data_IF_868381088893
#
_entry.id   IF_868381088893
#
_cell.length_a   1.000
_cell.length_b   1.000
_cell.length_c   1.000
_cell.angle_alpha   90.00
_cell.angle_beta   90.00
_cell.angle_gamma   90.00
#
_symmetry.space_group_name_H-M   'P 1'
#
loop_
_entity.id
_entity.type
_entity.pdbx_description
1 polymer ?
#
# COMPACT_ATOMS: atom_id res chain seq x y z
N UNK A 1 -6.93 -4.03 37.39
CA UNK A 1 -8.15 -3.48 37.14
C UNK A 1 -8.60 -4.44 36.05
N UNK A 2 -10.18 -4.71 35.93
CA UNK A 2 -10.90 -5.63 34.67
C UNK A 2 -11.89 -5.07 34.31
N UNK A 3 -11.78 -4.94 32.55
CA UNK A 3 -12.49 -3.93 31.83
C UNK A 3 -13.09 -4.80 30.73
N UNK A 4 -14.25 -4.65 30.40
CA UNK A 4 -14.32 -5.48 29.36
C UNK A 4 -15.14 -4.72 28.50
N UNK A 5 -15.59 -5.13 26.94
CA UNK A 5 -16.33 -4.51 26.25
C UNK A 5 -17.15 -4.71 25.36
N UNK A 6 -17.78 -4.40 24.58
CA UNK A 6 -18.99 -5.37 23.42
C UNK A 6 -18.35 -4.73 21.98
N UNK A 7 -18.86 -5.64 21.31
CA UNK A 7 -18.97 -4.92 19.71
C UNK A 7 -17.86 -5.66 18.85
N UNK A 8 -16.42 -5.58 19.36
CA UNK A 8 -15.15 -6.40 18.99
C UNK A 8 -14.54 -4.93 17.89
N UNK A 9 -14.90 -3.66 18.29
CA UNK A 9 -14.51 -2.79 17.29
C UNK A 9 -12.88 -2.72 17.31
N UNK A 10 -12.78 -1.85 15.93
CA UNK A 10 -10.97 -2.25 15.59
C UNK A 10 -10.26 -1.11 16.95
N UNK A 11 -11.17 -0.17 17.41
CA UNK A 11 -10.70 0.71 18.57
C UNK A 11 -10.30 0.01 19.83
N UNK A 12 -11.07 -1.11 20.00
CA UNK A 12 -11.15 -1.81 21.22
C UNK A 12 -9.66 -2.57 21.22
N UNK A 13 -9.01 -2.46 19.91
CA UNK A 13 -7.49 -3.52 19.71
C UNK A 13 -6.76 -2.42 20.24
N UNK A 14 -6.70 -0.81 19.19
CA UNK A 14 -6.15 0.19 19.89
C UNK A 14 -6.08 0.82 21.52
N UNK A 15 -7.03 0.17 22.67
CA UNK A 15 -6.43 0.65 23.82
C UNK A 15 -5.27 0.02 24.51
N UNK A 16 -4.97 1.06 25.82
CA UNK A 16 -3.82 0.22 26.13
C UNK A 16 -4.20 0.25 27.48
N UNK A 17 -4.31 -1.35 28.33
CA UNK A 17 -3.98 -2.54 27.26
C UNK A 17 -5.01 -2.69 26.43
N UNK A 18 -5.16 -3.58 25.38
CA UNK A 18 -5.91 -3.84 24.30
C UNK A 18 -7.29 -4.89 25.37
N UNK A 19 -8.36 -4.19 24.98
CA UNK A 19 -9.78 -4.10 25.82
C UNK A 19 -10.10 -5.54 24.86
N UNK A 20 -10.77 -6.60 26.26
CA UNK A 20 -11.22 -8.03 26.06
C UNK A 20 -13.08 -7.45 25.61
N UNK A 21 -13.64 -8.25 24.51
CA UNK A 21 -14.85 -7.47 24.23
C UNK A 21 -15.38 -8.84 23.60
N UNK A 22 -17.04 -8.78 23.79
CA UNK A 22 -17.77 -9.57 22.99
C UNK A 22 -18.08 -9.01 21.60
N UNK A 23 -17.61 -10.29 20.38
CA UNK A 23 -17.18 -9.81 18.85
C UNK A 23 -19.02 -10.34 18.45
N UNK A 24 -19.56 -9.51 18.34
CA UNK A 24 -21.27 -9.39 17.74
C UNK A 24 -20.73 -9.20 16.42
N UNK A 25 -21.55 -10.71 15.67
CA UNK A 25 -21.62 -10.90 14.13
C UNK A 25 -22.46 -10.24 13.26
N UNK A 26 -21.78 -8.74 13.32
CA UNK A 26 -22.54 -7.72 11.92
C UNK A 26 -22.59 -8.11 10.98
N UNK A 27 -21.71 -8.95 10.63
CA UNK A 27 -21.79 -9.08 8.72
C UNK A 27 -22.61 -10.53 8.78
N UNK A 28 -22.75 -11.01 9.62
CA UNK A 28 -24.08 -12.41 9.42
C UNK A 28 -25.38 -11.50 9.56
N UNK A 29 -25.33 -10.52 10.75
CA UNK A 29 -26.71 -10.03 11.16
C UNK A 29 -26.96 -8.90 9.68
N UNK A 30 -26.69 -8.68 9.11
CA UNK A 30 -26.81 -7.93 7.69
C UNK A 30 -27.42 -9.23 6.41
N UNK A 31 -26.28 -9.89 6.30
CA UNK A 31 -26.92 -11.42 5.58
C UNK A 31 -28.13 -11.87 5.86
N UNK A 32 -28.06 -12.62 6.95
CA UNK A 32 -29.59 -13.32 7.39
C UNK A 32 -30.33 -12.48 7.12
N UNK A 33 -30.45 -11.29 7.69
CA UNK A 33 -31.47 -10.00 7.82
C UNK A 33 -32.02 -9.94 6.47
N UNK A 34 -31.25 -10.17 5.41
CA UNK A 34 -31.67 -9.65 3.77
C UNK A 34 -32.16 -10.68 3.84
N UNK A 35 -31.86 -12.09 3.53
CA UNK A 35 -32.00 -13.27 3.52
C UNK A 35 -33.70 -13.85 4.39
N UNK A 36 -33.52 -13.15 5.50
CA UNK A 36 -35.11 -13.45 6.16
C UNK A 36 -36.20 -12.15 5.30
N UNK A 37 -35.59 -11.41 5.07
CA UNK A 37 -36.93 -10.55 4.11
C UNK A 37 -36.62 -11.07 3.20
N UNK A 38 -36.31 -11.69 2.28
CA UNK A 38 -36.76 -12.29 0.74
C UNK A 38 -37.82 -13.74 0.94
N UNK A 39 -37.17 -14.50 2.26
CA UNK A 39 -37.92 -15.78 2.86
C UNK A 39 -39.25 -15.11 3.05
N UNK A 40 -39.74 -14.36 3.83
CA UNK A 40 -40.70 -13.52 3.86
C UNK A 40 -41.67 -13.08 2.93
N UNK A 41 -40.78 -12.69 2.35
CA UNK A 41 -41.95 -11.86 0.90
C UNK A 41 -41.58 -12.97 -0.17
N UNK A 42 -41.34 -13.96 -0.37
CA UNK A 42 -41.51 -15.21 -0.96
C UNK A 42 -42.79 -16.52 -0.50
N UNK A 43 -42.82 -16.09 0.92
CA UNK A 43 -43.69 -16.95 1.76
C UNK A 43 -43.00 -17.93 2.43
N UNK A 44 -41.65 -18.11 2.28
CA UNK A 44 -41.25 -19.09 2.58
C UNK A 44 -41.08 -19.29 4.31
N UNK A 45 -41.10 -18.02 5.04
CA UNK A 45 -41.39 -18.05 6.27
C UNK A 45 -42.10 -16.91 6.32
N UNK A 46 -42.76 -16.89 8.03
CA UNK A 46 -43.92 -16.25 8.74
C UNK A 46 -43.37 -14.41 8.78
N UNK A 47 -44.00 -13.60 9.02
CA UNK A 47 -43.85 -12.18 9.48
C UNK A 47 -43.56 -12.33 11.23
N UNK A 48 -42.59 -11.74 11.75
CA UNK A 48 -42.34 -12.26 13.48
C UNK A 48 -41.33 -13.06 13.12
N UNK A 49 -40.68 -13.52 12.15
CA UNK A 49 -39.63 -14.71 12.59
C UNK A 49 -38.12 -13.90 12.94
N UNK A 50 -38.04 -14.83 14.61
CA UNK A 50 -36.93 -13.77 14.68
C UNK A 50 -35.98 -15.11 14.95
N UNK A 51 -34.37 -14.88 14.20
CA UNK A 51 -33.13 -15.51 14.12
C UNK A 51 -31.94 -14.94 15.85
N UNK A 52 -31.85 -15.75 16.21
CA UNK A 52 -30.58 -15.47 16.81
C UNK A 52 -28.88 -15.74 16.46
N UNK A 53 -28.47 -15.20 16.05
CA UNK A 53 -26.84 -15.38 15.98
C UNK A 53 -26.01 -15.43 17.43
N UNK A 54 -25.13 -16.36 17.18
CA UNK A 54 -24.31 -16.61 18.12
C UNK A 54 -22.51 -15.37 17.60
N UNK A 55 -22.71 -14.51 19.34
CA UNK A 55 -21.57 -13.88 19.63
C UNK A 55 -20.56 -14.65 20.11
N UNK A 56 -19.08 -13.72 20.41
CA UNK A 56 -18.15 -14.58 20.47
C UNK A 56 -17.17 -13.60 21.06
N UNK A 57 -16.41 -14.23 22.87
CA UNK A 57 -15.66 -13.40 23.69
C UNK A 57 -14.58 -13.12 22.33
N UNK A 58 -14.20 -12.13 22.80
CA UNK A 58 -12.34 -11.88 22.20
C UNK A 58 -12.23 -11.42 23.79
N UNK A 59 -10.89 -12.83 23.75
CA UNK A 59 -9.81 -12.32 25.12
C UNK A 59 -8.28 -11.75 24.68
N UNK A 60 -8.23 -10.86 25.23
CA UNK A 60 -7.09 -9.53 25.45
C UNK A 60 -6.60 -9.22 26.76
N UNK A 61 -6.15 -8.12 27.00
CA UNK A 61 -5.29 -8.13 27.95
C UNK A 61 -5.72 -7.13 28.90
N UNK A 62 -7.33 -6.48 28.93
CA UNK A 62 -7.53 -5.66 29.49
C UNK A 62 -8.96 -7.42 30.52
N UNK A 63 -8.69 -8.02 30.56
CA UNK A 63 -9.31 -9.11 31.21
C UNK A 63 -9.50 -9.63 32.39
N UNK A 64 -7.71 -9.26 33.17
CA UNK A 64 -7.34 -9.77 34.05
C UNK A 64 -6.95 -11.00 34.09
N UNK A 65 -7.18 -11.62 33.15
CA UNK A 65 -6.54 -13.03 32.80
C UNK A 65 -5.49 -13.69 33.15
N UNK A 66 -4.63 -14.20 33.81
CA UNK A 66 -3.28 -14.84 33.45
C UNK A 66 -3.26 -16.14 33.18
N UNK A 67 -4.69 -16.76 33.12
CA UNK A 67 -4.96 -18.25 32.43
C UNK A 67 -6.10 -18.47 31.80
N UNK A 68 -5.96 -18.35 30.37
CA UNK A 68 -7.28 -18.89 29.44
C UNK A 68 -6.46 -19.94 28.83
N UNK A 69 -7.22 -21.24 28.97
CA UNK A 69 -6.97 -22.47 27.70
C UNK A 69 -7.36 -22.12 26.41
N UNK A 70 -6.08 -21.87 25.64
CA UNK A 70 -6.46 -21.80 24.34
C UNK A 70 -7.09 -22.78 23.62
N UNK A 71 -8.73 -22.49 23.19
CA UNK A 71 -8.98 -23.26 22.03
C UNK A 71 -8.37 -22.94 21.09
N UNK A 72 -7.39 -22.38 20.38
CA UNK A 72 -7.66 -21.76 19.27
C UNK A 72 -6.84 -22.67 17.90
N UNK A 73 -5.88 -23.54 18.41
CA UNK A 73 -5.14 -25.00 18.06
C UNK A 73 -5.65 -25.48 16.61
N UNK A 74 -6.16 -25.36 15.81
CA UNK A 74 -6.96 -25.94 14.64
C UNK A 74 -5.21 -27.08 15.14
N UNK A 75 -6.10 -28.77 14.89
CA UNK A 75 -5.07 -30.04 14.19
C UNK A 75 -4.32 -29.20 12.74
N UNK A 76 -2.95 -29.21 13.38
CA UNK A 76 -2.09 -29.15 12.41
C UNK A 76 -1.73 -29.90 11.47
N UNK A 77 -1.86 -29.64 9.72
CA UNK A 77 -1.27 -30.43 8.63
C UNK A 77 -0.12 -30.73 9.07
N UNK A 78 0.82 -32.00 8.94
CA UNK A 78 1.99 -32.09 8.81
C UNK A 78 3.61 -31.74 9.50
N UNK A 79 4.31 -32.13 9.26
CA UNK A 79 5.34 -31.17 9.62
C UNK A 79 5.85 -30.14 8.54
N UNK A 80 5.94 -28.74 9.15
CA UNK A 80 6.08 -27.60 8.29
C UNK A 80 7.43 -27.66 8.27
N UNK A 81 8.22 -27.79 6.93
CA UNK A 81 9.78 -28.06 6.16
C UNK A 81 10.24 -26.33 7.17
N UNK A 82 9.70 -25.54 6.90
CA UNK A 82 9.81 -23.84 6.80
C UNK A 82 10.16 -24.26 9.06
N UNK A 83 9.81 -24.77 9.60
CA UNK A 83 9.38 -24.63 10.85
C UNK A 83 10.41 -26.29 11.37
N UNK A 84 11.13 -26.67 10.57
CA UNK A 84 11.70 -28.11 11.00
C UNK A 84 12.71 -27.72 11.64
N UNK A 85 13.51 -26.98 12.25
CA UNK A 85 14.52 -26.35 12.71
C UNK A 85 13.90 -26.47 14.13
N UNK A 86 13.04 -25.51 14.17
CA UNK A 86 12.10 -25.06 15.40
C UNK A 86 11.52 -26.19 16.04
N UNK A 87 10.37 -26.80 15.38
CA UNK A 87 9.68 -28.04 16.03
C UNK A 87 10.68 -29.21 16.91
N UNK A 88 11.85 -29.30 16.61
CA UNK A 88 12.80 -30.26 17.01
C UNK A 88 13.46 -29.65 17.78
N UNK A 89 13.84 -28.52 18.35
CA UNK A 89 14.14 -28.05 19.43
C UNK A 89 12.97 -27.65 20.65
N UNK A 90 11.81 -27.44 20.26
CA UNK A 90 10.36 -27.24 20.74
C UNK A 90 10.15 -28.78 21.51
N UNK A 91 10.17 -29.52 20.56
CA UNK A 91 9.80 -30.96 21.08
C UNK A 91 10.75 -31.76 22.23
N UNK A 92 11.87 -31.41 21.78
CA UNK A 92 13.29 -31.62 22.73
C UNK A 92 12.82 -31.27 24.34
N UNK A 93 12.44 -29.75 24.32
CA UNK A 93 12.46 -28.50 25.26
C UNK A 93 11.06 -29.48 26.07
N UNK A 94 9.90 -29.67 25.94
CA UNK A 94 8.95 -29.97 26.12
C UNK A 94 8.95 -31.25 26.81
N UNK A 95 9.70 -32.54 26.45
CA UNK A 95 10.13 -33.88 26.85
C UNK A 95 11.11 -33.67 27.78
N UNK A 96 11.85 -32.71 27.28
CA UNK A 96 13.37 -33.06 28.63
C UNK A 96 13.46 -31.65 29.52
N UNK A 97 13.17 -30.71 29.20
CA UNK A 97 13.54 -29.60 30.28
C UNK A 97 12.68 -28.30 29.72
N UNK A 98 11.79 -28.56 30.68
CA UNK A 98 9.91 -27.67 30.48
C UNK A 98 10.53 -26.32 31.15
N UNK A 99 11.77 -26.05 32.01
CA UNK A 99 11.80 -25.20 32.09
C UNK A 99 12.12 -23.68 31.75
N UNK A 100 13.10 -24.45 30.56
CA UNK A 100 13.26 -23.58 29.13
C UNK A 100 12.60 -22.94 28.32
N UNK A 101 11.64 -23.80 28.05
CA UNK A 101 10.46 -23.31 27.33
C UNK A 101 9.75 -22.04 26.76
N UNK A 102 9.69 -21.68 28.18
CA UNK A 102 9.41 -20.04 27.98
C UNK A 102 10.29 -19.50 27.38
N UNK A 103 11.37 -19.10 28.07
CA UNK A 103 12.66 -18.25 27.46
C UNK A 103 13.06 -18.69 25.78
N UNK A 104 12.74 -19.78 25.45
CA UNK A 104 13.07 -20.34 23.87
C UNK A 104 12.16 -20.09 23.54
N UNK A 105 10.74 -19.29 23.80
CA UNK A 105 9.06 -19.52 23.08
C UNK A 105 9.28 -17.49 23.05
N UNK A 106 9.71 -17.03 24.02
CA UNK A 106 10.21 -15.54 24.22
C UNK A 106 11.33 -15.03 23.16
N UNK A 107 12.91 -15.90 23.44
CA UNK A 107 13.54 -15.30 22.01
C UNK A 107 13.34 -15.73 20.43
N UNK A 108 12.66 -17.06 20.57
CA UNK A 108 11.54 -17.08 18.94
C UNK A 108 10.54 -15.75 18.51
N UNK A 109 9.93 -15.60 19.74
CA UNK A 109 9.10 -14.75 19.00
C UNK A 109 10.11 -13.29 18.71
N UNK A 110 10.68 -13.27 18.94
CA UNK A 110 11.40 -11.52 18.52
C UNK A 110 11.95 -11.66 17.41
N UNK A 111 12.31 -12.63 17.00
CA UNK A 111 12.75 -13.31 15.67
C UNK A 111 11.64 -13.30 14.94
N UNK A 112 10.79 -14.15 14.92
CA UNK A 112 9.07 -14.04 14.56
C UNK A 112 8.57 -12.95 13.79
N UNK A 113 8.44 -12.17 15.00
CA UNK A 113 8.06 -10.57 14.74
C UNK A 113 8.64 -9.77 13.48
N UNK A 114 10.20 -10.28 13.56
CA UNK A 114 10.96 -9.34 12.56
C UNK A 114 10.83 -10.00 11.21
N UNK A 115 11.09 -11.08 10.98
CA UNK A 115 10.88 -11.64 9.57
C UNK A 115 8.94 -11.57 8.95
N UNK A 116 8.76 -11.60 7.50
CA UNK A 116 7.72 -12.07 6.98
C UNK A 116 7.38 -13.38 6.93
N UNK A 117 7.48 -13.79 8.55
CA UNK A 117 7.08 -15.32 8.87
C UNK A 117 5.76 -15.20 9.21
N UNK A 118 5.32 -16.73 8.51
CA UNK A 118 4.32 -16.79 8.60
C UNK A 118 3.60 -17.41 10.26
N UNK A 119 3.14 -16.87 10.43
CA UNK A 119 2.48 -16.45 12.68
C UNK A 119 1.67 -18.40 12.79
N UNK A 120 0.88 -17.98 11.34
CA UNK A 120 -0.15 -19.35 11.45
C UNK A 120 0.76 -20.71 10.94
N UNK A 121 1.76 -21.01 10.46
CA UNK A 121 2.48 -21.77 10.38
C UNK A 121 2.94 -22.36 11.65
N UNK A 122 3.83 -21.16 12.28
CA UNK A 122 4.02 -21.86 13.49
C UNK A 122 3.01 -21.75 14.88
N UNK A 123 2.42 -21.42 14.94
CA UNK A 123 0.86 -21.60 15.93
C UNK A 123 0.56 -23.17 15.32
N UNK A 124 0.19 -23.42 14.41
CA UNK A 124 -0.07 -24.97 13.74
C UNK A 124 0.99 -25.57 14.01
N UNK A 125 2.54 -25.55 14.55
CA UNK A 125 3.15 -26.37 14.69
C UNK A 125 3.35 -26.33 16.11
N UNK A 126 3.42 -25.66 17.32
CA UNK A 126 3.38 -25.35 18.43
C UNK A 126 1.86 -26.19 18.68
N UNK A 127 1.06 -26.00 17.87
CA UNK A 127 -0.42 -26.40 18.73
C UNK A 127 -0.28 -28.15 18.43
N UNK A 128 0.41 -28.57 17.01
CA UNK A 128 0.43 -30.00 17.08
C UNK A 128 1.74 -30.40 18.03
N UNK A 129 2.28 -30.18 18.06
CA UNK A 129 3.26 -30.61 19.20
C UNK A 129 3.05 -30.70 20.78
N UNK A 130 2.06 -29.38 21.38
CA UNK A 130 1.35 -29.59 22.31
C UNK A 130 0.49 -30.46 22.23
N UNK A 131 -0.36 -30.52 21.40
CA UNK A 131 -1.42 -31.80 21.39
C UNK A 131 -0.77 -33.63 21.49
N UNK A 132 0.42 -33.55 20.70
CA UNK A 132 1.09 -34.86 20.98
C UNK A 132 1.38 -35.38 22.05
N UNK A 133 1.67 -34.35 22.87
CA UNK A 133 2.83 -34.40 24.35
C UNK A 133 2.00 -33.81 25.58
N UNK A 134 0.11 -33.73 25.24
CA UNK A 134 -0.59 -32.95 26.08
C UNK A 134 -0.06 -33.78 27.56
N UNK A 135 -0.22 -34.83 27.77
CA UNK A 135 -0.50 -35.65 29.09
C UNK A 135 0.92 -35.67 29.86
N UNK A 136 1.96 -34.88 29.16
CA UNK A 136 3.24 -35.23 29.96
C UNK A 136 3.96 -33.46 30.42
N UNK A 137 2.87 -32.69 30.09
CA UNK A 137 3.17 -31.01 30.27
C UNK A 137 3.01 -30.15 31.52
N UNK A 138 3.28 -29.98 32.14
CA UNK A 138 2.93 -29.36 33.26
C UNK A 138 1.55 -28.15 33.82
N UNK A 139 0.21 -28.57 33.99
CA UNK A 139 -0.37 -27.57 33.77
C UNK A 139 -0.55 -26.00 33.72
N UNK A 140 0.58 -25.44 34.53
CA UNK A 140 1.31 -23.97 34.75
C UNK A 140 1.86 -23.37 33.83
N UNK A 141 2.77 -24.57 33.19
CA UNK A 141 3.48 -24.42 32.08
C UNK A 141 2.59 -24.99 30.39
N UNK A 142 1.78 -25.23 30.36
CA UNK A 142 0.92 -24.97 29.08
C UNK A 142 -0.04 -24.01 29.32
N UNK A 143 -0.39 -23.75 30.52
CA UNK A 143 -1.66 -22.29 30.10
C UNK A 143 -0.31 -21.30 30.12
N UNK A 144 0.59 -20.89 30.39
CA UNK A 144 1.78 -19.98 30.27
C UNK A 144 2.37 -19.84 28.91
N UNK A 145 2.39 -21.57 28.24
CA UNK A 145 2.75 -21.43 26.58
C UNK A 145 1.21 -20.75 26.02
N UNK A 146 0.48 -20.90 26.17
CA UNK A 146 -1.38 -20.37 26.04
C UNK A 146 -1.25 -18.91 25.93
N UNK A 147 -1.28 -18.33 26.83
CA UNK A 147 -0.81 -16.88 27.13
C UNK A 147 0.54 -16.17 26.33
N UNK A 148 1.31 -16.70 26.38
CA UNK A 148 2.53 -16.14 25.51
C UNK A 148 1.96 -16.32 23.91
N UNK A 149 1.23 -17.55 23.42
CA UNK A 149 0.81 -17.75 22.29
C UNK A 149 -0.57 -16.54 21.97
N UNK A 150 -1.42 -16.32 22.84
CA UNK A 150 -2.33 -15.89 22.47
C UNK A 150 -1.46 -13.69 22.60
N UNK A 151 -0.46 -13.62 23.48
CA UNK A 151 -0.08 -11.95 22.78
C UNK A 151 0.70 -12.32 22.03
N UNK A 152 1.36 -13.06 21.58
CA UNK A 152 2.39 -13.14 20.11
C UNK A 152 0.90 -12.98 18.55
N UNK A 153 -0.10 -13.79 18.92
CA UNK A 153 -0.76 -13.45 18.01
C UNK A 153 -2.01 -11.75 17.64
N UNK A 154 -2.05 -11.34 19.03
CA UNK A 154 -2.24 -9.97 18.89
C UNK A 154 -1.37 -8.95 18.29
N UNK A 155 -0.17 -9.11 18.95
CA UNK A 155 0.85 -8.08 18.56
C UNK A 155 1.26 -8.23 17.26
N UNK A 156 1.50 -10.03 16.90
CA UNK A 156 1.67 -9.64 15.25
C UNK A 156 0.43 -9.44 14.56
N UNK A 157 -0.70 -9.67 14.84
CA UNK A 157 -1.63 -8.85 14.36
C UNK A 157 -1.56 -7.63 13.96
N UNK A 158 -1.63 -6.68 15.08
CA UNK A 158 -1.00 -5.44 15.60
C UNK A 158 -0.05 -4.90 14.14
N UNK A 159 1.13 -5.10 14.53
CA UNK A 159 2.08 -5.28 13.81
C UNK A 159 1.80 -5.06 12.28
N UNK A 160 1.00 -6.13 12.06
CA UNK A 160 0.83 -6.04 9.96
C UNK A 160 -0.58 -5.22 9.93
N UNK A 161 -1.26 -4.87 10.78
CA UNK A 161 -1.95 -3.54 10.64
C UNK A 161 -1.68 -2.31 10.76
N UNK A 162 -0.34 -1.77 11.44
CA UNK A 162 0.27 -0.86 11.59
C UNK A 162 1.15 -0.95 10.21
N UNK A 163 1.95 -1.67 9.85
CA UNK A 163 1.96 -2.19 8.56
C UNK A 163 1.61 -1.75 7.31
N UNK A 164 0.14 -2.21 7.30
CA UNK A 164 -0.42 -1.88 6.55
C UNK A 164 -1.02 -0.40 6.46
N UNK A 165 -1.04 0.00 7.34
CA UNK A 165 -1.90 1.32 7.29
C UNK A 165 -0.97 2.24 6.89
N UNK A 166 0.70 1.96 7.74
CA UNK A 166 1.41 3.21 7.09
C UNK A 166 1.85 2.98 5.80
N UNK A 167 2.03 1.43 5.13
CA UNK A 167 1.87 1.59 3.77
C UNK A 167 0.82 1.76 2.86
N UNK A 168 -0.44 2.43 3.31
CA UNK A 168 -1.79 2.77 3.13
C UNK A 168 -1.39 4.80 3.04
N UNK A 169 -0.72 4.98 4.35
CA UNK A 169 -0.23 6.79 4.42
C UNK A 169 0.63 7.04 3.34
N UNK A 170 1.86 6.26 3.16
CA UNK A 170 3.26 6.03 2.41
C UNK A 170 2.18 6.63 1.03
N UNK A 171 1.32 5.53 0.64
CA UNK A 171 0.90 5.98 -0.72
C UNK A 171 -0.32 6.85 -0.83
N UNK A 172 -1.09 7.11 0.08
CA UNK A 172 -1.93 7.99 0.29
C UNK A 172 -1.08 9.82 0.11
N UNK A 173 0.19 9.86 0.85
CA UNK A 173 0.88 11.02 0.65
C UNK A 173 1.82 11.40 -0.69
N UNK A 174 1.95 9.99 -1.21
CA UNK A 174 2.80 10.11 -1.85
C UNK A 174 1.49 10.91 -3.53
N UNK A 175 0.51 10.14 -3.71
CA UNK A 175 -0.73 10.78 -4.57
C UNK A 175 -0.52 12.15 -4.46
N UNK A 176 -1.10 12.69 -2.86
CA UNK A 176 -1.47 14.27 -2.58
C UNK A 176 -0.30 14.94 -2.85
N UNK A 177 0.89 14.34 -2.97
CA UNK A 177 2.20 15.11 -3.11
C UNK A 177 2.31 15.74 -4.61
N UNK A 178 2.21 14.54 -5.56
CA UNK A 178 2.85 14.52 -6.73
C UNK A 178 1.02 15.70 -6.85
N UNK A 179 0.42 15.69 -6.77
CA UNK A 179 -0.88 16.53 -7.09
C UNK A 179 -0.11 18.40 -7.21
N UNK A 180 0.86 18.10 -6.32
CA UNK A 180 1.32 19.80 -5.98
C UNK A 180 2.28 20.04 -6.59
N UNK A 181 3.07 19.45 -7.79
CA UNK A 181 3.70 19.11 -8.48
C UNK A 181 3.44 19.87 -9.75
N UNK A 182 4.24 21.06 -10.23
CA UNK A 182 3.92 21.64 -11.49
C UNK A 182 5.03 21.88 -12.47
N UNK A 183 6.59 21.45 -12.28
CA UNK A 183 7.60 21.18 -12.52
C UNK A 183 7.95 20.00 -13.29
N UNK A 184 8.38 19.74 -14.22
CA UNK A 184 9.12 18.55 -14.41
C UNK A 184 10.52 17.87 -13.76
N UNK A 185 10.95 19.28 -13.71
CA UNK A 185 12.17 18.28 -12.44
C UNK A 185 12.10 18.34 -11.35
N UNK A 186 10.99 19.03 -10.26
CA UNK A 186 10.92 18.67 -9.11
C UNK A 186 9.95 17.28 -9.26
N UNK A 187 9.22 16.99 -10.06
CA UNK A 187 8.71 15.24 -10.60
C UNK A 187 9.77 14.54 -10.46
N UNK A 188 11.01 14.59 -10.85
CA UNK A 188 12.09 13.80 -11.11
C UNK A 188 12.97 13.50 -9.72
N UNK A 189 13.04 14.78 -8.97
CA UNK A 189 13.49 14.62 -7.82
C UNK A 189 12.40 14.05 -7.08
N UNK A 190 11.30 14.41 -6.95
CA UNK A 190 10.18 13.68 -5.88
C UNK A 190 10.15 12.20 -6.02
N UNK A 191 10.10 11.76 -6.96
CA UNK A 191 9.90 10.29 -7.98
C UNK A 191 11.19 9.29 -7.39
N UNK A 192 12.44 10.03 -7.75
CA UNK A 192 13.49 9.32 -6.66
C UNK A 192 13.72 9.04 -5.52
N UNK A 193 13.42 10.07 -5.05
CA UNK A 193 13.28 9.70 -3.27
C UNK A 193 11.79 8.89 -3.19
N UNK A 194 10.95 9.04 -3.81
CA UNK A 194 9.54 8.82 -3.17
C UNK A 194 9.40 7.18 -3.22
N UNK A 195 9.67 6.88 -4.96
CA UNK A 195 9.67 5.69 -5.44
C UNK A 195 10.23 4.09 -4.84
N UNK A 196 11.71 4.74 -4.41
CA UNK A 196 12.68 4.32 -3.44
C UNK A 196 11.90 3.43 -1.77
N UNK A 197 11.25 5.45 -1.38
CA UNK A 197 10.83 4.58 -0.22
C UNK A 197 9.73 3.55 -0.58
N UNK A 198 8.81 3.57 -1.72
CA UNK A 198 7.68 2.42 -1.75
C UNK A 198 7.93 1.40 -2.22
N UNK A 199 9.28 1.34 -1.88
CA UNK A 199 10.17 -0.46 -2.48
C UNK A 199 10.06 -0.61 -3.94
N UNK A 200 10.11 0.23 -4.66
CA UNK A 200 10.83 0.41 -6.29
C UNK A 200 11.89 0.29 -6.26
N UNK A 201 12.66 -0.50 -6.75
CA UNK A 201 14.43 -1.00 -7.07
C UNK A 201 14.86 -0.67 -8.07
N UNK A 202 13.31 -1.25 -8.92
CA UNK A 202 14.02 -1.32 -10.71
C UNK A 202 13.00 -0.68 -11.12
N UNK A 203 12.82 1.23 -11.90
CA UNK A 203 11.46 1.23 -12.57
C UNK A 203 12.20 2.24 -13.50
N UNK A 204 11.74 2.35 -14.60
CA UNK A 204 11.66 3.19 -16.04
C UNK A 204 10.77 4.08 -16.35
N UNK A 205 10.35 5.43 -16.56
CA UNK A 205 9.09 6.54 -16.98
C UNK A 205 9.69 7.01 -17.87
N UNK A 206 8.99 6.55 -18.67
CA UNK A 206 9.11 7.41 -20.48
C UNK A 206 8.24 7.73 -20.63
N UNK A 207 8.58 9.11 -21.62
CA UNK A 207 7.36 9.56 -22.15
C UNK A 207 7.72 9.82 -24.07
N UNK A 208 6.22 9.84 -24.73
CA UNK A 208 6.80 10.08 -26.03
C UNK A 208 6.64 10.99 -26.53
N UNK A 209 7.78 11.38 -27.47
CA UNK A 209 7.82 12.67 -28.02
C UNK A 209 6.98 12.08 -29.79
N UNK A 210 6.95 11.23 -30.29
CA UNK A 210 6.22 10.83 -31.59
C UNK A 210 6.19 9.31 -31.73
N UNK A 211 5.41 8.88 -33.21
CA UNK A 211 4.53 7.87 -32.34
C UNK A 211 6.05 6.79 -32.77
N UNK A 212 6.88 6.63 -33.12
CA UNK A 212 8.19 5.80 -32.67
C UNK A 212 9.08 6.07 -31.80
N UNK A 213 9.01 7.33 -31.50
CA UNK A 213 10.35 7.79 -30.49
C UNK A 213 9.55 8.13 -28.96
N UNK A 214 10.40 7.56 -28.24
CA UNK A 214 10.40 7.79 -26.50
C UNK A 214 11.84 8.62 -26.05
N UNK A 215 11.32 9.63 -25.25
CA UNK A 215 12.27 9.68 -23.74
C UNK A 215 12.85 9.36 -22.07
N UNK A 216 13.65 9.13 -22.29
CA UNK A 216 13.73 7.96 -20.80
C UNK A 216 13.20 9.61 -19.92
N UNK A 217 12.11 9.87 -19.52
CA UNK A 217 11.91 10.77 -18.23
C UNK A 217 12.54 10.66 -17.09
N UNK A 218 12.70 9.38 -16.28
CA UNK A 218 12.95 9.00 -15.46
C UNK A 218 13.47 7.36 -14.88
N UNK A 219 14.70 7.45 -14.62
CA UNK A 219 15.00 5.78 -14.13
C UNK A 219 15.80 5.77 -12.61
N UNK A 220 15.23 4.41 -11.83
CA UNK A 220 16.41 4.08 -10.64
C UNK A 220 17.79 3.83 -11.49
N UNK A 221 18.19 3.82 -12.56
CA UNK A 221 19.42 3.40 -13.09
C UNK A 221 20.10 4.95 -13.59
N UNK A 222 21.35 5.15 -12.82
CA UNK A 222 22.13 6.81 -13.09
C UNK A 222 22.14 7.13 -13.89
N UNK A 223 22.65 6.25 -14.70
CA UNK A 223 23.69 6.70 -16.31
C UNK A 223 23.03 7.07 -17.01
N UNK A 224 21.59 6.93 -16.94
CA UNK A 224 20.51 7.17 -18.67
C UNK A 224 19.73 8.47 -17.76
N UNK A 225 20.58 9.72 -18.10
CA UNK A 225 19.25 10.75 -17.90
C UNK A 225 18.82 11.35 -19.35
N UNK A 226 17.67 11.60 -19.79
CA UNK A 226 16.96 12.45 -21.22
C UNK A 226 17.42 11.84 -22.27
N UNK A 227 17.83 10.05 -22.15
CA UNK A 227 18.01 9.72 -23.09
C UNK A 227 16.94 9.06 -24.12
N UNK A 228 16.77 9.76 -25.68
CA UNK A 228 15.56 9.31 -26.86
C UNK A 228 15.89 8.21 -27.10
N UNK A 229 15.46 7.11 -27.49
CA UNK A 229 15.58 5.95 -28.29
C UNK A 229 14.11 5.43 -28.49
N UNK A 230 13.93 4.51 -29.64
CA UNK A 230 12.96 4.24 -30.17
C UNK A 230 12.04 3.33 -29.19
N UNK A 231 10.37 3.52 -29.30
CA UNK A 231 9.82 3.22 -28.19
C UNK A 231 9.41 1.63 -27.74
N UNK A 232 9.30 1.39 -29.33
CA UNK A 232 9.62 -0.49 -29.03
C UNK A 232 10.86 -1.14 -28.78
N UNK A 233 11.88 -0.54 -27.79
CA UNK A 233 13.41 -0.97 -27.22
C UNK A 233 12.90 -0.67 -25.81
N UNK A 234 11.89 -0.09 -25.28
CA UNK A 234 11.30 0.34 -23.95
C UNK A 234 12.22 0.63 -22.90
N UNK A 235 13.68 0.98 -23.14
CA UNK A 235 14.48 1.01 -22.37
C UNK A 235 15.72 1.79 -23.13
N UNK A 236 15.98 2.65 -23.02
CA UNK A 236 17.83 3.04 -23.48
C UNK A 236 18.16 1.65 -24.13
N UNK A 237 19.08 1.41 -24.86
CA UNK A 237 19.47 0.28 -25.73
C UNK A 237 19.37 -1.29 -25.48
N UNK A 238 18.02 -0.99 -25.41
CA UNK A 238 16.68 -2.56 -25.40
C UNK A 238 16.89 -3.22 -24.33
N UNK A 239 16.00 -4.10 -24.15
CA UNK A 239 15.78 -5.11 -23.10
C UNK A 239 17.27 -5.82 -22.83
N UNK A 240 17.76 -5.77 -23.38
CA UNK A 240 19.52 -6.45 -23.79
C UNK A 240 20.35 -6.07 -22.66
N UNK A 241 20.53 -4.69 -22.69
CA UNK A 241 21.27 -3.60 -21.98
C UNK A 241 20.95 -4.35 -19.90
N UNK A 242 20.31 -4.62 -19.58
CA UNK A 242 19.58 -5.18 -18.21
C UNK A 242 19.93 -6.78 -18.53
N UNK A 243 20.91 -6.99 -17.09
CA UNK A 243 21.38 -8.06 -16.50
C UNK A 243 19.90 -8.85 -16.01
N UNK A 244 20.36 -10.30 -16.72
CA UNK A 244 18.92 -11.26 -16.39
C UNK A 244 19.34 -11.85 -15.22
N UNK A 245 18.58 -12.26 -14.73
CA UNK A 245 16.99 -12.47 -14.71
C UNK A 245 16.05 -11.18 -13.98
N UNK A 246 15.30 -10.59 -14.68
CA UNK A 246 14.61 -9.14 -15.11
C UNK A 246 13.21 -9.67 -14.55
N UNK A 247 12.08 -9.00 -14.71
CA UNK A 247 10.93 -8.67 -14.51
C UNK A 247 10.11 -8.08 -14.41
N UNK A 248 9.66 -7.18 -15.35
CA UNK A 248 8.83 -5.94 -16.08
C UNK A 248 7.54 -6.62 -16.41
N UNK A 249 6.91 -5.47 -15.90
CA UNK A 249 5.34 -4.97 -16.74
C UNK A 249 5.32 -3.57 -17.30
N UNK A 250 4.89 -3.53 -18.40
CA UNK A 250 4.23 -2.07 -18.87
C UNK A 250 3.58 -1.91 -18.40
N UNK A 251 3.31 -0.86 -17.48
CA UNK A 251 1.89 0.21 -17.75
C UNK A 251 1.73 1.37 -18.65
N UNK A 252 0.68 1.59 -19.30
CA UNK A 252 0.51 2.47 -20.54
C UNK A 252 0.51 3.92 -20.00
N UNK A 253 0.57 5.12 -19.98
CA UNK A 253 0.94 6.46 -19.74
C UNK A 253 0.01 6.77 -20.42
N UNK A 254 -1.22 7.38 -20.61
CA UNK A 254 -2.62 7.76 -21.45
C UNK A 254 -3.26 8.43 -20.98
N UNK A 255 -3.86 9.52 -22.04
CA UNK A 255 -5.16 10.28 -21.56
C UNK A 255 -6.32 10.04 -22.39
N UNK A 256 -7.41 10.66 -22.46
CA UNK A 256 -8.60 9.90 -22.78
C UNK A 256 -7.84 10.11 -24.64
N UNK A 257 -7.32 10.56 -25.23
CA UNK A 257 -6.93 10.87 -26.42
C UNK A 257 -5.45 10.59 -27.23
N UNK A 258 -4.90 10.90 -26.11
CA UNK A 258 -3.30 10.93 -26.42
C UNK A 258 -2.39 9.79 -25.44
N UNK A 259 -1.60 9.04 -26.38
CA UNK A 259 -0.55 8.05 -25.41
C UNK A 259 0.90 9.37 -25.04
N UNK A 260 0.74 8.99 -23.64
CA UNK A 260 1.72 10.06 -22.94
C UNK A 260 3.41 9.16 -22.92
N UNK A 261 3.05 7.61 -22.91
CA UNK A 261 4.00 7.35 -22.42
C UNK A 261 4.33 6.28 -22.08
N UNK A 262 4.83 5.81 -20.91
CA UNK A 262 4.80 4.06 -20.30
C UNK A 262 5.55 4.42 -18.71
N UNK A 263 5.42 3.13 -18.28
CA UNK A 263 5.90 3.22 -17.02
C UNK A 263 6.81 1.68 -16.95
N UNK A 264 7.72 1.30 -16.72
CA UNK A 264 7.77 -0.05 -16.52
C UNK A 264 8.68 -0.13 -14.67
N UNK A 265 7.87 -1.41 -14.52
CA UNK A 265 8.15 -1.86 -13.11
C UNK A 265 8.42 -3.20 -12.86
N UNK A 266 8.92 -3.82 -11.99
CA UNK A 266 9.24 -4.84 -11.54
C UNK A 266 7.27 -5.37 -10.77
N UNK A 267 6.65 -6.22 -11.34
CA UNK A 267 5.43 -6.55 -10.87
C UNK A 267 5.05 -7.40 -9.40
N UNK A 268 6.50 -8.07 -8.92
CA UNK A 268 7.04 -8.72 -7.66
C UNK A 268 7.20 -7.27 -6.61
N UNK A 269 7.72 -5.94 -6.72
CA UNK A 269 8.02 -5.24 -5.88
C UNK A 269 6.84 -4.34 -5.38
N UNK A 270 5.45 -4.97 -6.02
CA UNK A 270 4.21 -3.82 -5.19
C UNK A 270 3.29 -4.99 -5.42
N UNK A 271 1.61 -4.32 -5.41
CA UNK A 271 0.81 -5.00 -5.16
C UNK A 271 0.31 -4.32 -7.11
N UNK A 272 -1.17 -4.93 -7.16
CA UNK A 272 -1.05 -4.65 -8.60
C UNK A 272 -2.18 -2.86 -8.23
N UNK A 273 -2.62 -3.19 -7.18
CA UNK A 273 -3.40 -1.63 -6.80
C UNK A 273 -2.32 -0.57 -6.32
N UNK A 274 -1.43 -1.16 -6.11
CA UNK A 274 -0.28 0.06 -5.91
C UNK A 274 0.29 0.48 -7.25
N UNK A 275 0.64 -0.58 -8.13
CA UNK A 275 0.81 -0.05 -9.41
C UNK A 275 0.01 0.68 -9.94
N UNK A 276 -1.20 0.15 -10.32
CA UNK A 276 -2.13 1.14 -10.77
C UNK A 276 -2.46 2.34 -10.26
N UNK A 277 -2.59 2.62 -8.94
CA UNK A 277 -2.09 3.91 -8.55
C UNK A 277 -1.14 4.64 -8.97
N UNK A 278 -0.29 4.31 -8.82
CA UNK A 278 1.42 4.73 -9.11
C UNK A 278 0.87 5.27 -10.96
N UNK A 279 0.21 4.28 -11.22
CA UNK A 279 0.25 4.91 -13.01
C UNK A 279 -0.42 5.89 -13.24
N UNK A 280 -1.79 5.85 -12.67
CA UNK A 280 -2.99 7.03 -12.75
C UNK A 280 -2.53 8.47 -12.31
N UNK A 281 -1.78 8.15 -11.03
CA UNK A 281 -1.29 9.44 -10.40
C UNK A 281 -0.93 9.98 -11.66
N UNK A 282 0.61 9.25 -12.18
CA UNK A 282 1.97 9.64 -13.11
C UNK A 282 0.96 10.36 -14.60
N UNK A 283 -0.24 9.63 -14.44
CA UNK A 283 -1.09 10.28 -15.91
C UNK A 283 -1.72 11.25 -15.50
N UNK A 284 -2.04 12.07 -14.07
CA UNK A 284 -2.90 12.84 -14.14
C UNK A 284 -1.86 13.77 -14.06
N UNK A 285 -0.69 13.87 -12.97
CA UNK A 285 0.41 14.66 -12.82
C UNK A 285 1.13 15.10 -13.96
N UNK A 286 1.46 13.87 -15.18
CA UNK A 286 1.60 14.82 -16.65
C UNK A 286 0.97 15.52 -17.29
N UNK A 287 -0.80 15.32 -17.36
CA UNK A 287 -1.54 16.09 -17.78
C UNK A 287 -1.59 17.63 -17.32
N UNK A 288 -1.44 17.94 -15.52
CA UNK A 288 -1.48 18.73 -15.83
C UNK A 288 -0.31 19.72 -15.31
N UNK A 289 0.81 18.92 -15.83
CA UNK A 289 2.41 19.71 -16.31
C UNK A 289 2.01 20.54 -17.54
N UNK A 290 1.81 19.31 -18.40
CA UNK A 290 1.75 19.79 -20.09
C UNK A 290 0.51 20.63 -19.98
N UNK A 291 -0.23 20.78 -19.18
CA UNK A 291 -1.46 22.04 -19.82
C UNK A 291 -0.64 23.27 -19.39
N UNK A 292 -0.26 23.00 -18.16
CA UNK A 292 0.81 24.42 -17.69
C UNK A 292 1.62 24.85 -18.33
N UNK A 293 2.33 23.81 -18.78
CA UNK A 293 3.38 24.40 -20.28
C UNK A 293 2.82 24.91 -21.22
N UNK A 294 1.22 24.78 -21.66
CA UNK A 294 0.54 25.03 -22.91
C UNK A 294 0.39 26.65 -22.39
N UNK A 295 -0.17 26.58 -21.39
CA UNK A 295 -0.82 27.87 -21.28
C UNK A 295 0.18 28.95 -20.77
N UNK A 296 1.76 28.52 -20.45
CA UNK A 296 2.44 29.45 -20.24
C UNK A 296 3.04 29.84 -21.82
N UNK A 297 3.34 28.82 -22.65
CA UNK A 297 3.70 29.15 -23.97
C UNK A 297 3.02 30.17 -24.63
N UNK A 298 1.46 29.72 -24.12
CA UNK A 298 0.64 30.59 -24.91
C UNK A 298 0.75 31.89 -24.33
N UNK A 299 0.49 32.50 -23.28
CA UNK A 299 0.68 33.49 -22.63
C UNK A 299 1.99 34.26 -23.01
N UNK A 300 3.07 33.79 -23.11
CA UNK A 300 4.76 34.24 -23.86
C UNK A 300 4.62 34.58 -25.24
N UNK A 301 3.57 33.80 -26.05
CA UNK A 301 3.30 34.01 -27.40
C UNK A 301 2.34 35.63 -27.35
N UNK A 302 1.30 35.56 -26.92
CA UNK A 302 0.68 36.56 -26.76
C UNK A 302 1.08 37.85 -26.03
N UNK A 303 1.65 37.62 -25.02
CA UNK A 303 2.47 39.13 -24.73
C UNK A 303 3.54 39.55 -25.92
N UNK A 304 4.36 38.67 -26.77
CA UNK A 304 5.07 38.98 -27.55
C UNK A 304 4.30 39.78 -28.60
N UNK A 305 3.09 39.20 -29.28
CA UNK A 305 2.31 39.76 -30.15
C UNK A 305 1.51 40.59 -29.80
N UNK A 306 1.65 41.02 -28.58
CA UNK A 306 1.06 42.65 -27.85
C UNK A 306 1.98 43.61 -27.48
N UNK A 307 2.94 43.04 -27.50
CA UNK A 307 4.53 44.50 -27.57
C UNK A 307 4.51 44.71 -28.98
N UNK A 308 4.50 43.86 -29.82
CA UNK A 308 4.99 43.99 -31.71
C UNK A 308 3.85 44.97 -32.00
N UNK A 309 2.36 45.00 -31.45
CA UNK A 309 1.49 45.81 -32.17
C UNK A 309 1.20 47.05 -30.96
N UNK A 310 1.44 47.27 -30.22
CA UNK A 310 1.73 48.53 -29.79
C UNK A 310 2.49 48.89 -30.02
N UNK A 311 4.12 48.87 -30.15
CA UNK A 311 5.26 49.33 -31.04
C UNK A 311 4.79 49.53 -32.71
N UNK A 312 4.39 48.71 -33.23
CA UNK A 312 3.58 49.27 -34.18
C UNK A 312 2.17 50.54 -34.38
N UNK A 313 1.75 50.59 -33.48
CA UNK A 313 0.86 51.30 -33.09
C UNK A 313 1.53 52.90 -32.50
N UNK A 314 2.28 53.15 -31.40
CA UNK A 314 3.09 54.00 -30.80
C UNK A 314 3.86 54.83 -32.52
N UNK A 315 4.40 54.15 -33.62
CA UNK A 315 5.09 54.34 -34.72
C UNK A 315 4.14 54.60 -35.72
N UNK A 316 3.05 54.50 -36.00
CA UNK A 316 2.07 54.62 -36.57
C UNK A 316 1.53 56.38 -36.14
N UNK A 317 1.22 56.46 -34.44
CA UNK A 317 0.86 57.39 -33.96
C UNK A 317 1.56 58.73 -33.82
N UNK A 318 2.94 58.40 -34.03
CA UNK A 318 3.94 59.69 -33.84
C UNK A 318 4.29 59.83 -35.29
N UNK A 319 4.22 59.02 -36.79
CA UNK A 319 4.65 59.48 -37.86
C UNK A 319 2.64 60.54 -38.10
N UNK A 320 1.77 60.14 -37.73
CA UNK A 320 0.32 61.16 -37.48
C UNK A 320 0.95 62.15 -36.84
N UNK A 321 1.40 62.58 -35.90
CA UNK A 321 1.84 64.01 -35.10
C UNK A 321 2.94 64.52 -35.84
N UNK A 322 3.57 64.06 -36.44
CA UNK A 322 4.48 64.43 -37.82
C UNK A 322 4.01 64.99 -38.84
N UNK A 323 2.64 64.50 -39.31
CA UNK A 323 2.49 64.63 -40.48
C UNK A 323 1.23 66.03 -40.22
N UNK A 324 0.99 66.25 -38.78
CA UNK A 324 -0.03 67.09 -38.35
C UNK A 324 0.68 68.73 -38.05
N UNK A 325 2.14 68.29 -37.31
CA UNK A 325 2.89 69.47 -36.78
C UNK A 325 3.57 70.22 -38.17
N UNK A 326 3.63 69.31 -39.89
CA UNK A 326 3.69 69.97 -41.05
C UNK A 326 2.85 70.41 -41.15
N UNK A 327 1.63 70.31 -41.49
CA UNK A 327 0.50 70.42 -42.06
C UNK A 327 -0.02 72.03 -41.08
N UNK A 328 0.04 71.91 -39.54
CA UNK A 328 0.14 73.38 -38.84
C UNK A 328 1.30 74.27 -39.46
N UNK A 329 2.23 74.34 -39.75
CA UNK A 329 3.48 74.82 -40.36
C UNK A 329 2.92 75.18 -41.79
N UNK A 330 2.23 75.01 -42.53
CA UNK A 330 1.50 75.36 -44.02
C UNK A 330 0.50 76.11 -43.76
N UNK A 331 -0.03 76.01 -43.03
CA UNK A 331 -1.23 77.65 -42.91
C UNK A 331 -1.10 78.54 -41.65
#
# INVERSE_FOLDING_TARGET
MIVGGFDNLNSARACSPALCTVRQPVDEIGREAVKLLLDIISGKRETGTCLTLPSGLVLRRSCGCISVPFNGLKKGHGPNPECSIFEKQFERLIKNEQTAVIDFLENQAINFLKSDFNLNNLLSSIGRILNEHSHGIAPDLLNRIYHLLLILREEYFEIRQLKQQEEEDQLYNFIDDLRKLSEPDDLREYLNAKLIDLGFKHFFISRYKDNDIAELFYSSIPSQKKAVFLAKQLIPGGLKSLTPPFNLICLPLYETETDLGFFLSNPIESSPVVLETIRSSLCGTFQMIDMISKEREYGTSLEKKVNERTSELQHALHELSLMNEKLEKLS
#
